data_IF_665809970636
#
_entry.id   IF_665809970636
#
_cell.length_a   1.000
_cell.length_b   1.000
_cell.length_c   1.000
_cell.angle_alpha   90.00
_cell.angle_beta   90.00
_cell.angle_gamma   90.00
#
_symmetry.space_group_name_H-M   'P 1'
#
loop_
_entity.id
_entity.type
_entity.pdbx_description
1 polymer ?
#
# COMPACT_ATOMS: atom_id res chain seq x y z
N UNK A 1 6.02 -10.38 -1.71
CA UNK A 1 6.44 -9.43 -2.02
C UNK A 1 5.67 -7.98 -0.70
N UNK A 2 4.37 -7.59 -1.18
CA UNK A 2 3.80 -6.94 -0.76
C UNK A 2 3.82 -6.53 1.01
N UNK A 3 3.51 -8.04 1.55
CA UNK A 3 3.46 -8.61 2.74
C UNK A 3 5.22 -7.99 3.45
N UNK A 4 5.82 -8.39 2.76
CA UNK A 4 7.45 -8.03 3.39
C UNK A 4 7.17 -6.25 3.33
N UNK A 5 7.25 -5.70 2.43
CA UNK A 5 7.32 -4.21 1.93
C UNK A 5 6.31 -3.73 3.37
N UNK A 6 5.30 -4.07 3.75
CA UNK A 6 3.92 -3.90 4.96
C UNK A 6 5.18 -4.10 6.46
N UNK A 7 5.33 -5.45 6.36
CA UNK A 7 6.49 -6.11 7.76
C UNK A 7 7.52 -5.43 8.03
N UNK A 8 8.38 -4.52 7.01
CA UNK A 8 9.16 -4.31 7.30
C UNK A 8 9.29 -2.31 7.91
N UNK A 9 8.41 -1.62 7.77
CA UNK A 9 8.33 -0.57 8.33
C UNK A 9 7.53 -0.64 9.91
N UNK A 10 6.67 -1.74 10.06
CA UNK A 10 6.30 -2.28 11.21
C UNK A 10 7.51 -2.83 12.21
N UNK A 11 8.15 -3.46 11.49
CA UNK A 11 9.63 -3.97 13.02
C UNK A 11 10.62 -2.97 12.54
N UNK A 12 10.87 -2.40 11.94
CA UNK A 12 11.55 -0.77 12.21
C UNK A 12 10.95 -0.11 13.42
N UNK A 13 9.70 0.08 13.08
CA UNK A 13 8.86 1.49 14.28
C UNK A 13 9.44 0.74 15.11
N UNK A 14 8.70 -1.00 15.66
CA UNK A 14 9.15 -1.86 16.98
C UNK A 14 10.19 -1.64 17.14
N UNK A 15 11.64 -1.54 16.58
CA UNK A 15 12.62 -1.53 17.03
C UNK A 15 13.47 -0.01 17.06
N UNK A 16 12.89 0.70 16.23
CA UNK A 16 13.28 2.16 17.11
C UNK A 16 12.28 2.73 18.05
N UNK A 17 11.58 2.59 18.47
CA UNK A 17 10.88 3.30 19.12
C UNK A 17 10.22 4.55 18.64
N UNK A 18 10.32 4.44 16.88
CA UNK A 18 9.51 5.65 16.87
C UNK A 18 8.07 5.72 16.30
N UNK A 19 7.27 5.55 17.53
CA UNK A 19 6.01 5.44 17.73
C UNK A 19 5.34 6.34 16.68
N UNK A 20 5.35 7.45 16.74
CA UNK A 20 4.51 8.86 15.79
C UNK A 20 4.63 8.23 14.08
N UNK A 21 5.53 7.38 13.80
CA UNK A 21 5.41 6.77 12.41
C UNK A 21 4.37 5.87 12.31
N UNK A 22 3.60 5.28 13.13
CA UNK A 22 2.72 4.57 13.19
C UNK A 22 1.87 4.88 12.36
N UNK A 23 1.33 6.73 12.19
CA UNK A 23 0.65 7.18 11.52
C UNK A 23 0.27 7.59 10.50
N UNK A 24 2.03 6.68 10.03
CA UNK A 24 1.73 6.88 8.30
C UNK A 24 1.45 5.30 7.56
N UNK A 25 1.78 4.48 8.22
CA UNK A 25 1.49 3.10 8.72
C UNK A 25 -0.09 2.86 8.60
N UNK A 26 -0.91 3.33 9.50
CA UNK A 26 -2.11 3.55 10.11
C UNK A 26 -2.56 4.07 8.77
N UNK A 27 -2.23 4.86 8.47
CA UNK A 27 -3.56 5.84 7.47
C UNK A 27 -3.35 4.77 6.05
N UNK A 28 -2.32 4.05 5.74
CA UNK A 28 -2.17 3.33 4.71
C UNK A 28 -2.96 2.02 4.63
N UNK A 29 -3.09 1.27 5.85
CA UNK A 29 -4.04 -0.04 6.38
C UNK A 29 -5.17 0.38 6.30
N UNK A 30 -5.64 1.83 6.95
CA UNK A 30 -6.91 2.16 6.95
C UNK A 30 -7.93 2.26 5.91
N UNK A 31 -7.18 3.28 4.79
CA UNK A 31 -7.82 2.74 3.12
C UNK A 31 -7.62 1.50 2.66
N UNK A 32 -6.30 0.84 2.75
CA UNK A 32 -6.27 -0.79 1.88
C UNK A 32 -7.47 -1.44 2.64
N UNK A 33 -7.91 -1.40 4.00
CA UNK A 33 -8.99 -2.57 4.50
C UNK A 33 -10.24 -1.69 4.19
N UNK A 34 -10.37 -0.52 4.66
CA UNK A 34 -11.73 0.24 4.37
C UNK A 34 -12.54 0.30 3.03
N UNK A 35 -11.46 0.62 1.94
CA UNK A 35 -11.51 0.18 0.51
C UNK A 35 -11.97 -1.11 0.47
N UNK A 36 -11.22 -2.19 1.02
CA UNK A 36 -11.42 -3.60 0.26
C UNK A 36 -12.63 -3.89 1.49
N UNK A 37 -13.35 -3.75 1.92
CA UNK A 37 -14.54 -3.75 3.55
C UNK A 37 -15.53 -3.25 2.42
N UNK A 38 -15.23 -2.04 2.11
CA UNK A 38 -16.35 -1.39 1.02
C UNK A 38 -17.03 -1.89 -0.32
N UNK A 39 -15.96 -2.78 -0.88
CA UNK A 39 -15.87 -3.19 -2.08
C UNK A 39 -16.79 -5.34 -1.82
N UNK A 40 -16.11 -5.21 -1.21
CA UNK A 40 -16.44 -6.65 -0.58
C UNK A 40 -18.08 -6.83 -0.11
N UNK A 41 -18.44 -5.92 0.89
CA UNK A 41 -20.13 -5.41 0.91
C UNK A 41 -20.74 -5.07 -0.24
N UNK A 42 -20.40 -4.25 -0.82
CA UNK A 42 -21.10 -4.32 -2.07
C UNK A 42 -20.94 -5.65 -2.92
N UNK A 43 -20.20 -6.39 -3.36
CA UNK A 43 -20.31 -7.62 -3.71
C UNK A 43 -21.24 -8.69 -3.10
N UNK A 44 -21.42 -8.73 -1.66
CA UNK A 44 -22.17 -9.75 -1.16
C UNK A 44 -23.61 -8.75 -1.16
N UNK A 45 -24.19 -8.20 -1.57
CA UNK A 45 -24.72 -6.94 -1.07
C UNK A 45 -25.76 -7.98 -2.89
N UNK A 46 -24.75 -7.85 -3.90
CA UNK A 46 -25.31 -8.12 -5.37
C UNK A 46 -25.08 -9.77 -5.62
N UNK A 47 -24.91 -10.48 -4.72
CA UNK A 47 -24.65 -11.98 -4.10
C UNK A 47 -24.61 -12.34 -3.17
N UNK A 48 -25.73 -12.80 -2.44
CA UNK A 48 -25.72 -13.23 -0.39
C UNK A 48 -25.19 -14.26 -0.99
N UNK A 49 -25.51 -14.89 -1.95
CA UNK A 49 -24.82 -16.94 -1.80
C UNK A 49 -23.51 -16.56 -1.93
N UNK A 50 -22.86 -15.71 -1.41
CA UNK A 50 -21.35 -16.01 -1.41
C UNK A 50 -20.73 -15.43 0.29
N UNK A 51 -21.55 -16.27 1.25
CA UNK A 51 -21.31 -16.39 2.74
C UNK A 51 -19.63 -15.51 2.72
N UNK A 52 -18.50 -16.01 2.60
CA UNK A 52 -17.17 -16.08 2.88
C UNK A 52 -16.91 -14.50 2.09
N UNK A 53 -17.42 -13.55 1.36
CA UNK A 53 -16.87 -12.56 0.83
C UNK A 53 -17.37 -11.79 1.92
N UNK A 54 -18.85 -12.28 2.89
CA UNK A 54 -19.01 -11.24 4.17
C UNK A 54 -18.10 -11.42 5.21
N UNK A 55 -17.71 -12.63 4.78
CA UNK A 55 -16.92 -12.70 6.62
C UNK A 55 -15.31 -11.66 6.07
N UNK A 56 -14.98 -11.97 4.68
CA UNK A 56 -14.25 -10.95 4.70
C UNK A 56 -14.04 -9.72 4.67
N UNK A 57 -15.26 -9.07 4.56
CA UNK A 57 -15.38 -8.27 4.54
C UNK A 57 -15.62 -7.62 5.80
N UNK A 58 -16.14 -8.22 7.01
CA UNK A 58 -16.30 -7.81 8.58
C UNK A 58 -14.98 -7.82 9.02
N UNK A 59 -13.50 -8.70 8.30
CA UNK A 59 -12.01 -9.08 8.97
C UNK A 59 -11.70 -7.61 8.26
N UNK A 60 -12.51 -7.20 7.29
CA UNK A 60 -11.62 -6.03 6.85
C UNK A 60 -12.27 -4.77 7.75
N UNK A 61 -13.67 -4.88 8.25
CA UNK A 61 -13.63 -3.68 9.33
C UNK A 61 -13.31 -3.74 10.38
N UNK A 62 -13.09 -4.48 10.84
CA UNK A 62 -12.38 -4.80 12.44
C UNK A 62 -10.79 -4.45 12.06
N UNK A 63 -9.80 -4.72 10.96
CA UNK A 63 -8.90 -4.08 11.19
C UNK A 63 -8.81 -2.81 10.87
N UNK A 64 -9.33 -2.23 9.71
CA UNK A 64 -9.73 -0.31 9.52
C UNK A 64 -10.24 0.26 10.71
N UNK A 65 -11.19 -0.71 11.56
CA UNK A 65 -11.23 0.16 13.09
C UNK A 65 -10.00 0.29 13.88
N UNK A 66 -9.43 -0.94 13.75
CA UNK A 66 -8.13 -0.78 14.55
C UNK A 66 -6.86 0.15 14.16
N UNK A 67 -7.11 0.27 12.41
CA UNK A 67 -6.18 1.12 12.23
C UNK A 67 -6.39 2.51 12.30
N UNK A 68 -7.41 3.02 12.36
CA UNK A 68 -8.12 3.84 12.62
C UNK A 68 -7.95 4.81 14.54
N UNK A 69 -8.26 3.72 15.07
CA UNK A 69 -7.79 3.52 16.31
C UNK A 69 -6.11 3.85 16.65
N UNK A 70 -5.70 3.31 16.27
CA UNK A 70 -4.38 3.62 16.11
C UNK A 70 -3.47 4.61 15.43
N UNK A 71 -4.12 5.37 14.30
CA UNK A 71 -4.09 6.65 13.67
C UNK A 71 -4.38 7.58 14.73
N UNK A 72 -5.36 7.47 15.28
CA UNK A 72 -6.14 8.57 16.18
C UNK A 72 -5.39 8.87 17.06
N UNK A 73 -4.97 7.82 18.29
CA UNK A 73 -4.10 7.61 19.03
C UNK A 73 -2.69 8.16 18.59
N UNK A 74 -2.00 7.43 17.73
CA UNK A 74 -0.29 7.84 16.65
C UNK A 74 -0.34 9.34 16.70
N UNK A 75 -1.17 10.46 16.16
CA UNK A 75 -1.29 11.22 15.52
C UNK A 75 -0.87 12.29 16.84
N UNK A 76 -1.35 11.57 17.73
CA UNK A 76 -0.66 12.92 19.35
C UNK A 76 0.68 12.50 19.29
N UNK A 77 1.38 11.80 19.08
CA UNK A 77 3.49 11.21 19.31
C UNK A 77 3.50 12.59 18.73
N UNK A 78 5.31 13.00 18.96
CA UNK A 78 6.03 13.50 18.50
C UNK A 78 7.30 12.44 18.41
N UNK A 79 7.75 12.65 16.84
CA UNK A 79 8.52 12.31 16.20
C UNK A 79 9.89 12.51 17.06
N UNK A 80 10.49 11.48 17.17
CA UNK A 80 11.82 11.63 18.37
C UNK A 80 13.20 11.95 17.13
N UNK A 81 12.86 11.61 16.19
CA UNK A 81 14.02 11.88 15.17
C UNK A 81 13.50 12.84 13.94
N UNK A 82 13.78 14.33 14.31
CA UNK A 82 13.28 15.43 13.76
C UNK A 82 14.37 15.91 12.79
N UNK A 83 15.63 15.10 12.51
CA UNK A 83 16.20 15.31 11.30
C UNK A 83 15.41 15.67 9.45
N UNK A 84 15.57 16.52 9.36
CA UNK A 84 14.72 16.54 7.87
C UNK A 84 15.26 15.97 6.88
N UNK A 85 13.61 15.63 6.07
CA UNK A 85 14.37 14.22 4.61
C UNK A 85 14.92 14.91 3.83
N UNK A 86 15.77 14.31 2.97
CA UNK A 86 16.55 14.83 1.95
C UNK A 86 15.75 15.53 0.86
N UNK A 87 16.09 16.27 -0.26
CA UNK A 87 15.04 16.54 -0.87
C UNK A 87 14.69 15.78 -2.12
N UNK A 88 16.39 14.80 -2.41
CA UNK A 88 15.52 13.79 -3.49
C UNK A 88 14.70 12.63 -2.79
N UNK A 89 14.67 12.44 -1.79
CA UNK A 89 13.99 11.45 -1.32
C UNK A 89 12.41 11.83 -1.12
N UNK A 90 11.98 13.04 -0.83
CA UNK A 90 10.95 13.88 -0.76
C UNK A 90 10.36 14.02 -2.63
N UNK A 91 11.03 14.35 -3.20
CA UNK A 91 11.31 14.53 -5.26
C UNK A 91 10.67 12.73 -5.27
N UNK A 92 11.26 11.85 -4.97
CA UNK A 92 11.13 10.30 -5.06
C UNK A 92 9.33 10.08 -4.63
N UNK A 93 8.85 10.25 -3.56
CA UNK A 93 7.87 9.98 -2.66
C UNK A 93 6.80 10.83 -3.29
N UNK A 94 6.76 12.33 -3.74
CA UNK A 94 5.94 12.85 -5.20
C UNK A 94 5.56 12.21 -6.33
N UNK A 95 6.54 11.33 -6.82
CA UNK A 95 6.58 10.81 -7.92
C UNK A 95 5.83 9.59 -7.65
N UNK A 96 6.21 8.69 -6.51
CA UNK A 96 5.47 7.27 -5.65
C UNK A 96 3.94 8.08 -6.20
N UNK A 97 3.91 8.79 -5.32
CA UNK A 97 2.21 9.30 -4.71
C UNK A 97 1.51 9.40 -6.32
N UNK A 98 1.76 10.03 -7.13
CA UNK A 98 1.45 10.30 -8.61
C UNK A 98 1.63 8.53 -9.24
N UNK A 99 2.75 8.45 -9.47
CA UNK A 99 2.18 6.70 -9.74
C UNK A 99 1.27 5.88 -9.45
N UNK A 100 1.60 5.82 -7.65
CA UNK A 100 0.32 5.06 -6.87
C UNK A 100 -1.20 5.39 -7.34
N UNK A 101 -1.61 6.73 -7.25
CA UNK A 101 -2.45 7.29 -7.65
C UNK A 101 -2.86 6.72 -8.68
N UNK A 102 -2.27 6.91 -10.19
CA UNK A 102 -2.52 6.59 -11.52
C UNK A 102 -2.94 5.15 -11.30
N UNK A 103 -1.71 4.17 -11.23
CA UNK A 103 -2.03 2.91 -11.07
C UNK A 103 -2.93 2.07 -10.30
N UNK A 104 -3.08 2.68 -9.28
CA UNK A 104 -3.85 2.36 -8.19
C UNK A 104 -5.79 2.85 -8.55
N UNK A 105 -5.94 3.76 -9.09
CA UNK A 105 -7.18 4.15 -9.61
C UNK A 105 -7.80 3.54 -10.78
N UNK A 106 -6.30 3.42 -11.47
CA UNK A 106 -6.84 2.79 -12.79
C UNK A 106 -7.12 0.41 -12.13
N UNK A 107 -6.65 0.56 -11.17
CA UNK A 107 -6.85 -0.83 -10.68
C UNK A 107 -8.62 -1.07 -9.50
N UNK A 108 -8.61 -0.02 -9.67
CA UNK A 108 -9.90 0.26 -8.77
C UNK A 108 -11.22 0.39 -9.92
N UNK A 109 -10.48 0.92 -11.02
CA UNK A 109 -11.74 0.96 -11.94
C UNK A 109 -11.72 -0.37 -13.29
N UNK A 110 -10.89 -1.04 -12.52
CA UNK A 110 -11.03 -2.47 -13.38
C UNK A 110 -10.15 -2.79 -15.05
N UNK A 111 -9.74 -1.49 -14.88
CA UNK A 111 -8.89 -1.38 -16.61
C UNK A 111 -7.61 -2.23 -16.69
N UNK A 112 -7.80 -3.03 -17.68
CA UNK A 112 -7.38 -4.13 -18.17
C UNK A 112 -5.42 -3.66 -18.36
N UNK A 113 -4.40 -4.88 -18.58
CA UNK A 113 -3.05 -4.06 -18.77
C UNK A 113 -2.23 -3.35 -18.21
N UNK A 114 -2.74 -2.90 -16.65
CA UNK A 114 -1.78 -2.07 -15.80
C UNK A 114 -0.83 -3.38 -15.10
N UNK A 115 -1.21 -4.16 -15.05
CA UNK A 115 -0.19 -5.46 -14.93
C UNK A 115 0.56 -6.44 -15.84
N UNK A 116 1.70 -7.23 -15.59
CA UNK A 116 2.30 -7.88 -16.85
C UNK A 116 1.38 -9.03 -16.79
N UNK A 117 0.67 -9.55 -15.92
CA UNK A 117 0.13 -10.70 -15.87
C UNK A 117 -1.43 -10.30 -15.96
N UNK A 118 -2.23 -11.08 -16.61
CA UNK A 118 -4.14 -10.89 -16.46
C UNK A 118 -4.31 -11.07 -15.06
N UNK A 119 -5.46 -10.06 -14.13
CA UNK A 119 -6.21 -10.16 -12.99
C UNK A 119 -7.79 -10.61 -13.25
N UNK A 120 -7.76 -11.02 -12.09
CA UNK A 120 -9.34 -11.11 -12.17
C UNK A 120 -9.67 -9.73 -11.52
N UNK A 121 -11.35 -9.74 -12.09
CA UNK A 121 -11.94 -8.24 -11.48
C UNK A 121 -11.71 -7.77 -10.36
N UNK A 122 -12.03 -9.00 -9.04
CA UNK A 122 -11.76 -8.81 -7.31
C UNK A 122 -10.42 -8.33 -7.53
N UNK A 123 -9.30 -9.30 -7.98
CA UNK A 123 -8.20 -9.02 -7.43
C UNK A 123 -7.47 -7.68 -7.90
N UNK A 124 -8.08 -6.69 -8.90
CA UNK A 124 -7.70 -5.72 -9.11
C UNK A 124 -7.98 -4.52 -8.04
N UNK A 125 -9.41 -4.41 -7.99
CA UNK A 125 -10.10 -3.98 -7.04
C UNK A 125 -9.36 -4.24 -5.74
N UNK A 126 -8.90 -5.58 -5.09
CA UNK A 126 -7.76 -5.54 -3.97
C UNK A 126 -6.70 -4.90 -4.21
N UNK A 127 -6.25 -5.09 -5.02
CA UNK A 127 -4.73 -4.14 -5.55
C UNK A 127 -4.24 -3.05 -5.29
N UNK A 128 -5.47 -2.30 -6.16
CA UNK A 128 -5.89 -0.90 -6.02
C UNK A 128 -5.58 -0.28 -4.73
N UNK A 129 -6.71 -0.63 -4.20
CA UNK A 129 -7.04 -0.21 -2.70
C UNK A 129 -5.48 -0.29 -2.03
N UNK A 130 -4.95 -1.45 -2.20
CA UNK A 130 -3.50 -1.49 -1.31
C UNK A 130 -2.40 -0.11 -2.05
N UNK A 131 -2.37 0.17 -3.43
CA UNK A 131 -1.77 1.01 -4.28
C UNK A 131 -1.90 2.50 -3.54
N UNK A 132 -3.02 2.72 -3.13
CA UNK A 132 -4.15 3.88 -3.02
C UNK A 132 -3.62 4.04 -1.32
N UNK A 133 -3.89 3.08 -0.84
CA UNK A 133 -3.30 3.01 0.68
C UNK A 133 -1.62 3.46 0.49
N UNK A 134 -0.80 2.91 0.15
CA UNK A 134 0.51 3.25 -0.05
C UNK A 134 0.47 4.63 -0.23
N UNK A 135 -0.20 5.26 -1.71
CA UNK A 135 0.09 6.61 -1.67
C UNK A 135 -0.52 7.46 -0.65
N UNK A 136 -1.20 7.23 0.35
CA UNK A 136 -1.45 8.05 1.55
C UNK A 136 -0.22 7.64 2.23
N UNK A 137 0.07 6.90 2.57
CA UNK A 137 1.54 6.35 3.56
C UNK A 137 2.82 7.71 2.74
N UNK A 138 2.95 7.63 1.22
CA UNK A 138 4.28 8.73 1.15
C UNK A 138 3.40 10.31 1.19
N UNK A 139 1.91 10.73 0.83
CA UNK A 139 1.42 11.76 1.14
C UNK A 139 1.96 11.64 2.58
N UNK A 140 1.58 11.17 3.57
CA UNK A 140 2.40 11.84 5.02
C UNK A 140 3.33 11.83 5.38
N UNK A 141 4.17 11.34 4.58
CA UNK A 141 5.86 11.06 4.29
C UNK A 141 6.43 12.78 3.61
N UNK A 142 5.59 13.21 2.62
CA UNK A 142 5.82 14.34 1.91
C UNK A 142 5.16 15.88 3.15
N UNK A 143 4.04 15.54 3.50
CA UNK A 143 3.11 16.49 4.42
C UNK A 143 4.19 16.41 5.42
N UNK A 144 4.64 15.94 6.67
CA UNK A 144 5.36 15.57 7.45
C UNK A 144 7.08 15.27 7.08
N UNK A 145 7.95 16.07 6.57
CA UNK A 145 9.16 15.67 5.63
C UNK A 145 10.11 15.73 6.94
N UNK A 146 10.04 14.64 8.11
CA UNK A 146 10.83 13.82 9.07
C UNK A 146 11.53 13.10 8.66
N UNK A 147 12.78 12.32 9.00
CA UNK A 147 13.33 11.37 8.91
C UNK A 147 12.88 10.37 9.62
N UNK A 148 12.54 9.81 10.80
CA UNK A 148 11.60 9.39 11.19
C UNK A 148 10.22 8.87 10.65
N UNK A 149 9.65 9.83 9.61
CA UNK A 149 9.07 9.45 8.93
C UNK A 149 9.09 9.02 8.06
N UNK A 150 10.52 8.85 7.34
CA UNK A 150 10.80 8.63 6.03
C UNK A 150 10.95 7.16 5.74
N UNK A 151 12.11 7.09 6.80
CA UNK A 151 12.26 5.57 6.63
C UNK A 151 11.97 4.20 6.82
N UNK A 152 10.69 4.02 7.61
CA UNK A 152 9.92 2.68 7.26
C UNK A 152 9.92 2.84 5.81
N UNK A 153 8.95 3.87 5.64
CA UNK A 153 8.40 3.68 3.58
C UNK A 153 9.93 3.26 3.18
N UNK A 154 11.14 3.79 3.02
CA UNK A 154 12.29 3.62 2.40
C UNK A 154 12.44 1.87 2.94
N UNK A 155 12.33 1.55 3.64
CA UNK A 155 12.70 0.08 4.40
C UNK A 155 11.64 -0.87 3.45
N UNK A 156 10.21 -0.18 3.73
CA UNK A 156 9.42 -0.84 2.94
C UNK A 156 9.61 -1.31 1.36
N UNK A 157 9.49 -0.06 0.58
CA UNK A 157 10.58 -0.28 -1.02
C UNK A 157 11.64 -1.06 -0.62
N UNK A 158 12.93 -0.93 -0.13
CA UNK A 158 13.69 -1.60 -0.50
C UNK A 158 13.71 -3.66 0.06
N UNK A 159 12.56 -3.43 0.98
CA UNK A 159 12.27 -5.02 1.18
C UNK A 159 11.39 -5.66 -0.27
N UNK A 160 10.35 -4.86 -0.62
CA UNK A 160 9.71 -4.95 -1.52
C UNK A 160 10.29 -5.41 -3.14
N UNK A 161 11.61 -4.41 -3.19
CA UNK A 161 12.37 -4.71 -4.13
C UNK A 161 13.72 -5.79 -3.93
N UNK A 162 14.37 -5.86 -3.25
CA UNK A 162 14.52 -7.59 -2.74
C UNK A 162 14.44 -8.52 -2.93
N UNK A 163 12.83 -8.44 -2.81
CA UNK A 163 12.36 -9.55 -2.69
C UNK A 163 11.34 -10.46 -4.10
N UNK A 164 11.38 -8.57 -5.09
CA UNK A 164 10.50 -8.77 -6.16
C UNK A 164 11.79 -8.92 -7.62
N UNK A 165 12.68 -8.26 -7.24
CA UNK A 165 14.37 -8.09 -8.06
C UNK A 165 14.20 -9.87 -9.03
N UNK A 166 14.56 -10.80 -8.80
CA UNK A 166 14.79 -12.07 -9.19
C UNK A 166 13.56 -12.52 -9.70
N UNK A 167 12.22 -12.92 -9.19
CA UNK A 167 11.15 -13.09 -10.25
C UNK A 167 11.14 -12.31 -10.65
N UNK A 168 10.80 -10.75 -10.84
CA UNK A 168 10.81 -9.88 -12.28
C UNK A 168 11.70 -10.42 -13.22
N UNK A 169 12.77 -10.38 -13.07
CA UNK A 169 13.76 -10.71 -13.99
C UNK A 169 13.62 -11.64 -14.88
N UNK A 170 13.04 -12.97 -14.24
CA UNK A 170 12.75 -14.20 -14.28
C UNK A 170 10.94 -14.25 -15.54
N UNK A 171 10.39 -13.01 -15.38
CA UNK A 171 9.17 -12.61 -15.97
C UNK A 171 9.26 -12.63 -17.19
N UNK A 172 10.18 -11.80 -17.62
CA UNK A 172 10.81 -11.42 -19.14
C UNK A 172 10.97 -12.53 -20.15
N UNK A 173 10.96 -13.77 -19.48
CA UNK A 173 11.56 -15.28 -20.38
C UNK A 173 9.71 -15.85 -20.23
N UNK A 174 9.03 -15.38 -19.63
CA UNK A 174 7.31 -15.75 -19.58
C UNK A 174 6.20 -15.24 -19.95
N UNK A 175 6.70 -13.48 -20.02
CA UNK A 175 5.33 -13.11 -20.25
C UNK A 175 4.91 -13.16 -21.92
N UNK A 176 3.73 -12.79 -21.92
CA UNK A 176 2.99 -12.81 -22.97
C UNK A 176 3.02 -11.57 -23.60
N UNK A 177 3.62 -11.85 -25.15
CA UNK A 177 3.92 -10.58 -26.14
C UNK A 177 3.36 -9.31 -25.91
N UNK A 178 2.29 -9.34 -25.54
CA UNK A 178 0.64 -8.15 -25.63
C UNK A 178 0.69 -7.82 -24.38
N UNK A 179 1.58 -8.11 -23.40
CA UNK A 179 1.84 -7.69 -21.67
C UNK A 179 3.35 -6.97 -22.02
N UNK A 180 4.71 -7.46 -22.34
CA UNK A 180 6.03 -7.09 -22.45
C UNK A 180 6.14 -5.37 -22.29
N UNK A 181 5.23 -4.74 -22.53
CA UNK A 181 5.29 -3.38 -22.48
C UNK A 181 5.93 -2.67 -21.02
N UNK A 182 4.30 -3.23 -20.28
CA UNK A 182 4.16 -3.55 -18.85
C UNK A 182 5.39 -3.76 -18.05
N UNK A 183 6.47 -4.54 -18.33
CA UNK A 183 7.84 -4.75 -17.72
C UNK A 183 8.75 -3.82 -17.95
N UNK A 184 8.81 -2.79 -19.07
CA UNK A 184 9.62 -2.31 -19.60
C UNK A 184 9.32 -0.41 -19.23
N UNK A 185 8.10 -0.03 -19.18
CA UNK A 185 7.44 1.11 -19.64
C UNK A 185 6.06 1.15 -18.11
#
# INVERSE_FOLDING_TARGET
SILAAASAPVLWIGLSGELAAITGGALNFLATYGGMAIYAAGVYLSDTSRGPVLLFAVVCVFFAVVCLTLLLWARRLVFHDNRPTPRAVRISFAVFIVVLLLAGGSLVLKRSNIFPWPLGPEQSVLYGWIFLGAALYFTYGVVKPVWGNAVGQLLGFLAYDLVLIIPFLRHFATVKPELRINLTV
#
